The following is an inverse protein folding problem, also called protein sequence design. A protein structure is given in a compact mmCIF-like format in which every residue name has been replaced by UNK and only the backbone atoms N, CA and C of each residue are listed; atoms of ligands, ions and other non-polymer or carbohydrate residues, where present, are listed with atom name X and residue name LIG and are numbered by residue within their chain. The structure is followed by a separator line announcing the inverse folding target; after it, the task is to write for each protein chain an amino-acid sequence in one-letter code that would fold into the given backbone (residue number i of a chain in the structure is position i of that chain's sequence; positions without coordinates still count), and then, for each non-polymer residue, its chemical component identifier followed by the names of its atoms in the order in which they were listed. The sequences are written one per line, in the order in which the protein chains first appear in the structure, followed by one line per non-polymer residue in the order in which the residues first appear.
data_IF_773079441203
#
_entry.id   IF_773079441203
#
_cell.length_a   1.000
_cell.length_b   1.000
_cell.length_c   1.000
_cell.angle_alpha   90.00
_cell.angle_beta   90.00
_cell.angle_gamma   90.00
#
_symmetry.space_group_name_H-M   'P 1'
#
loop_
_entity.id
_entity.type
_entity.pdbx_description
1 polymer ?
#
# COMPACT_ATOMS: atom_id res chain seq x y z
N UNK A 1 22.42 -76.89 8.81
CA UNK A 1 21.81 -76.66 10.63
C UNK A 1 20.98 -75.38 10.34
N UNK A 2 19.40 -75.12 10.64
CA UNK A 2 18.95 -74.92 11.61
C UNK A 2 19.00 -73.34 11.77
N UNK A 3 18.20 -71.97 12.34
CA UNK A 3 17.09 -72.17 11.99
C UNK A 3 16.67 -70.26 12.14
N UNK A 4 16.01 -69.38 11.53
CA UNK A 4 15.26 -68.37 12.12
C UNK A 4 15.98 -67.14 13.24
N UNK A 5 15.76 -66.29 13.24
CA UNK A 5 14.54 -65.07 12.53
C UNK A 5 15.02 -63.72 13.67
N UNK A 6 14.93 -62.54 12.57
CA UNK A 6 14.56 -61.04 13.01
C UNK A 6 15.31 -60.26 14.15
N UNK A 7 15.36 -58.78 13.78
CA UNK A 7 15.31 -58.28 14.41
C UNK A 7 15.09 -56.78 13.92
N UNK A 8 14.28 -56.02 14.08
CA UNK A 8 13.69 -54.70 13.59
C UNK A 8 15.11 -53.22 13.98
N UNK A 9 15.33 -52.78 13.26
CA UNK A 9 16.24 -51.67 13.29
C UNK A 9 15.23 -50.52 13.55
N UNK A 10 14.94 -49.47 14.33
CA UNK A 10 14.33 -48.36 14.48
C UNK A 10 14.98 -47.12 13.52
N UNK A 11 13.77 -46.61 12.47
CA UNK A 11 14.20 -45.33 11.93
C UNK A 11 14.49 -44.03 13.02
N UNK A 12 15.30 -44.06 13.21
CA UNK A 12 15.75 -42.52 13.92
C UNK A 12 15.90 -41.41 13.18
N UNK A 13 14.50 -40.90 12.75
CA UNK A 13 14.14 -39.11 12.44
C UNK A 13 15.00 -38.77 13.23
N UNK A 14 16.41 -38.41 12.87
CA UNK A 14 16.71 -37.18 13.15
C UNK A 14 16.53 -35.56 12.44
N UNK A 15 15.28 -34.90 12.92
CA UNK A 15 15.28 -33.98 12.24
C UNK A 15 15.64 -33.11 12.94
N UNK A 16 16.52 -32.47 12.06
CA UNK A 16 17.24 -31.38 12.75
C UNK A 16 16.81 -30.10 12.37
N UNK A 17 15.68 -29.72 12.98
CA UNK A 17 14.96 -28.26 13.10
C UNK A 17 16.12 -27.67 13.75
N UNK A 18 16.91 -26.56 12.77
CA UNK A 18 17.38 -25.84 12.91
C UNK A 18 16.39 -24.55 12.84
N UNK A 19 16.11 -24.08 14.42
CA UNK A 19 15.76 -23.21 15.40
C UNK A 19 16.33 -22.15 14.99
N UNK A 20 16.91 -21.26 13.86
CA UNK A 20 17.00 -20.23 13.91
C UNK A 20 16.60 -19.60 14.61
N UNK A 21 17.28 -19.31 15.58
CA UNK A 21 16.77 -17.70 16.72
C UNK A 21 16.99 -16.57 15.84
N UNK A 22 15.55 -15.71 15.95
CA UNK A 22 15.76 -14.74 15.43
C UNK A 22 16.83 -14.03 15.99
N UNK A 23 17.86 -12.91 15.28
CA UNK A 23 18.75 -12.29 15.58
C UNK A 23 17.89 -10.92 15.91
N UNK A 24 18.03 -11.05 17.08
CA UNK A 24 17.42 -9.29 17.19
C UNK A 24 18.54 -8.54 17.27
N UNK A 25 18.47 -8.22 15.83
CA UNK A 25 18.90 -6.83 15.50
C UNK A 25 19.17 -5.92 16.58
N UNK A 26 19.71 -5.13 17.50
CA UNK A 26 19.36 -4.09 18.27
C UNK A 26 19.14 -3.22 17.20
N UNK A 27 17.47 -3.19 17.06
CA UNK A 27 17.36 -1.95 16.56
C UNK A 27 18.05 -0.44 17.13
N UNK A 28 18.49 -0.17 16.01
CA UNK A 28 19.12 1.20 15.82
C UNK A 28 17.69 2.18 14.93
N UNK A 29 16.76 1.80 16.22
CA UNK A 29 15.84 2.86 15.47
C UNK A 29 16.24 4.27 15.45
N UNK A 30 16.47 4.28 13.65
CA UNK A 30 16.76 5.88 13.12
C UNK A 30 16.05 6.80 14.32
N UNK A 31 16.47 8.25 14.76
CA UNK A 31 16.37 9.09 15.74
C UNK A 31 15.54 9.85 14.81
N UNK A 32 14.94 9.59 13.32
CA UNK A 32 13.74 10.08 12.80
C UNK A 32 12.58 8.93 12.54
N UNK A 33 12.27 8.00 13.22
CA UNK A 33 10.92 6.97 12.73
C UNK A 33 9.82 8.35 13.36
N UNK A 34 9.18 8.94 12.19
CA UNK A 34 8.07 9.40 12.89
C UNK A 34 6.77 8.93 12.67
N UNK A 35 5.61 8.67 13.26
CA UNK A 35 4.16 8.43 13.04
C UNK A 35 4.17 9.43 12.53
N UNK A 36 3.00 9.53 11.53
CA UNK A 36 1.86 10.17 10.54
C UNK A 36 1.66 11.00 11.79
N UNK A 37 1.31 12.22 11.08
CA UNK A 37 0.70 13.75 12.41
C UNK A 37 1.83 14.00 13.18
N UNK A 38 2.77 13.42 13.39
CA UNK A 38 3.44 14.03 14.55
C UNK A 38 4.54 14.99 14.41
N UNK A 39 4.61 15.97 13.01
CA UNK A 39 4.53 17.18 13.30
C UNK A 39 3.86 18.40 12.76
N UNK A 40 2.76 17.80 12.25
CA UNK A 40 1.32 18.78 12.39
C UNK A 40 0.88 18.49 14.01
N UNK A 41 1.26 17.51 15.35
CA UNK A 41 0.50 18.23 16.50
C UNK A 41 1.85 19.13 17.11
N UNK A 42 3.29 19.21 17.00
CA UNK A 42 4.14 20.14 17.59
C UNK A 42 3.93 21.17 16.81
N UNK A 43 3.94 21.69 15.25
CA UNK A 43 3.26 22.88 14.99
C UNK A 43 2.07 23.25 15.65
N UNK A 44 1.09 22.40 16.26
CA UNK A 44 0.62 22.94 16.81
C UNK A 44 0.69 23.31 18.60
N UNK A 45 0.98 22.68 18.51
CA UNK A 45 2.30 22.95 20.37
C UNK A 45 2.61 24.42 20.42
N UNK A 46 3.27 24.47 19.11
CA UNK A 46 3.97 26.16 19.24
C UNK A 46 3.26 26.86 19.09
N UNK A 47 2.14 26.87 18.17
CA UNK A 47 1.47 27.60 17.48
C UNK A 47 0.39 28.39 19.02
N UNK A 48 0.08 27.85 19.63
CA UNK A 48 -0.42 27.52 20.93
C UNK A 48 0.63 28.27 21.89
N UNK A 49 1.89 28.01 22.13
CA UNK A 49 3.11 28.92 22.70
C UNK A 49 2.97 30.70 22.63
N UNK A 50 3.17 30.74 21.19
CA UNK A 50 3.26 32.28 20.38
C UNK A 50 2.29 33.17 20.62
N UNK A 51 1.27 32.52 20.74
CA UNK A 51 0.23 33.25 21.11
C UNK A 51 0.29 34.50 22.48
N UNK A 52 1.21 33.73 23.64
CA UNK A 52 1.47 34.13 24.90
C UNK A 52 2.20 35.52 24.66
N UNK A 53 2.97 35.54 23.73
CA UNK A 53 3.99 36.27 23.60
C UNK A 53 3.72 37.33 22.29
N UNK A 54 3.25 38.08 22.30
CA UNK A 54 3.32 39.28 21.28
C UNK A 54 4.30 39.98 21.22
N UNK A 55 5.23 39.88 20.43
CA UNK A 55 6.31 41.32 20.00
C UNK A 55 6.15 41.31 18.19
N UNK A 56 5.81 42.70 18.13
CA UNK A 56 5.64 43.05 16.61
C UNK A 56 6.81 43.09 15.73
N UNK A 57 7.63 42.71 15.11
CA UNK A 57 8.79 43.27 14.08
C UNK A 57 8.43 42.19 12.98
N UNK A 58 8.09 43.57 11.77
CA UNK A 58 7.96 42.95 10.09
C UNK A 58 9.42 43.19 10.08
N UNK A 59 10.24 42.05 9.29
CA UNK A 59 10.92 41.72 8.33
C UNK A 59 11.07 41.34 7.09
N UNK A 60 10.93 41.59 5.80
CA UNK A 60 10.44 41.37 4.48
C UNK A 60 10.14 40.15 3.89
N UNK A 61 9.74 39.65 3.07
CA UNK A 61 9.27 38.36 2.78
C UNK A 61 10.44 37.64 1.95
N UNK A 62 11.68 37.07 2.32
CA UNK A 62 12.00 36.07 1.17
C UNK A 62 10.85 35.42 0.62
N UNK A 63 10.62 35.03 -0.44
CA UNK A 63 9.86 33.71 -1.43
C UNK A 63 9.45 32.41 -0.13
N UNK A 64 10.34 32.14 0.55
CA UNK A 64 10.79 31.06 1.31
C UNK A 64 9.85 31.31 3.02
N UNK A 65 9.70 32.30 3.12
CA UNK A 65 8.58 31.89 4.17
C UNK A 65 7.45 32.66 4.00
N UNK A 66 6.59 32.37 3.24
CA UNK A 66 5.40 32.19 2.97
C UNK A 66 3.65 31.81 4.10
N UNK A 67 4.11 32.62 4.94
CA UNK A 67 3.42 33.09 6.15
C UNK A 67 2.22 31.44 6.62
N UNK A 68 2.92 30.58 7.46
CA UNK A 68 1.74 29.27 8.17
C UNK A 68 0.77 29.88 8.64
N UNK A 69 0.45 31.57 8.52
CA UNK A 69 -0.48 31.94 9.91
C UNK A 69 -1.59 32.03 8.70
N UNK A 70 -2.61 31.03 8.66
CA UNK A 70 -3.98 31.26 8.99
C UNK A 70 -4.09 30.74 10.61
N UNK A 71 -4.10 31.92 11.62
CA UNK A 71 -4.37 31.59 12.89
C UNK A 71 -6.02 31.68 12.79
N UNK A 72 -6.13 30.42 13.41
CA UNK A 72 -7.64 30.53 14.28
C UNK A 72 -7.04 30.33 15.75
N UNK A 73 -7.68 31.47 16.76
CA UNK A 73 -7.46 31.56 18.20
C UNK A 73 -6.95 29.79 18.64
N UNK A 74 -6.15 30.09 19.90
CA UNK A 74 -5.92 29.22 20.40
C UNK A 74 -6.72 27.84 21.39
N UNK A 75 -6.67 27.10 20.75
CA UNK A 75 -5.91 26.01 22.22
C UNK A 75 -6.00 24.44 21.48
N UNK A 76 -5.11 23.46 22.16
CA UNK A 76 -4.79 22.16 21.52
C UNK A 76 -6.34 21.32 21.13
N UNK A 77 -6.17 20.20 20.38
CA UNK A 77 -7.36 19.35 20.85
C UNK A 77 -7.25 18.94 22.39
N UNK A 78 -8.31 18.08 23.14
CA UNK A 78 -7.98 17.16 24.12
C UNK A 78 -7.15 16.50 24.14
N UNK A 79 -6.50 16.51 25.62
CA UNK A 79 -5.71 15.69 25.71
C UNK A 79 -6.18 14.12 25.28
N UNK A 80 -6.60 13.82 25.41
CA UNK A 80 -8.06 12.28 25.20
C UNK A 80 -9.10 12.40 24.82
N UNK A 81 -9.46 11.91 23.80
CA UNK A 81 -10.90 11.54 23.41
C UNK A 81 -11.53 9.99 23.11
N UNK A 82 -12.56 9.98 23.65
CA UNK A 82 -12.65 8.56 23.80
C UNK A 82 -14.09 7.46 22.86
N UNK A 83 -13.40 6.51 22.34
CA UNK A 83 -14.08 5.88 21.59
C UNK A 83 -15.75 5.40 21.19
N UNK A 84 -16.47 5.72 22.60
CA UNK A 84 -17.78 5.60 23.12
C UNK A 84 -18.53 6.54 22.68
N UNK A 85 -17.64 8.01 22.81
CA UNK A 85 -18.70 9.06 22.57
C UNK A 85 -18.92 9.52 21.29
N UNK A 86 -20.17 8.94 21.24
CA UNK A 86 -21.07 9.37 19.75
C UNK A 86 -21.31 10.73 18.95
N UNK A 87 -20.65 11.63 19.93
CA UNK A 87 -20.53 13.00 19.09
C UNK A 87 -19.65 13.34 18.41
N UNK A 88 -18.47 12.75 18.52
CA UNK A 88 -17.71 12.74 17.92
C UNK A 88 -17.95 11.97 16.43
N UNK A 89 -17.08 12.56 15.16
CA UNK A 89 -16.50 12.23 13.94
C UNK A 89 -16.76 10.78 13.75
N UNK A 90 -17.25 9.80 12.88
CA UNK A 90 -17.08 8.68 12.49
C UNK A 90 -15.38 8.33 12.86
N UNK A 91 -15.24 7.02 13.44
CA UNK A 91 -13.89 6.53 13.02
C UNK A 91 -13.87 5.58 12.18
N UNK A 92 -13.68 6.11 11.07
CA UNK A 92 -13.47 4.66 9.96
C UNK A 92 -12.57 4.65 9.56
N UNK A 93 -11.24 4.95 9.67
CA UNK A 93 -9.88 4.79 9.91
C UNK A 93 -9.17 5.22 11.04
N UNK A 94 -8.09 3.98 11.59
CA UNK A 94 -7.00 4.59 11.98
C UNK A 94 -5.48 4.46 11.53
N UNK A 95 -4.62 4.82 11.74
CA UNK A 95 -3.35 4.74 11.42
C UNK A 95 -2.13 4.69 12.51
N UNK A 96 -1.60 3.46 11.83
CA UNK A 96 -0.22 3.10 13.02
C UNK A 96 1.18 2.90 12.16
N UNK A 97 2.25 2.90 13.18
CA UNK A 97 3.75 2.60 12.37
C UNK A 97 4.10 1.38 13.72
N UNK A 98 5.46 1.51 13.68
CA UNK A 98 6.42 1.14 14.79
C UNK A 98 5.96 1.73 15.82
N UNK A 99 5.61 3.04 16.20
CA UNK A 99 4.96 3.27 17.59
C UNK A 99 3.89 2.47 18.10
N UNK A 100 3.23 1.65 17.42
CA UNK A 100 2.12 1.01 17.63
C UNK A 100 2.46 -0.45 17.91
N UNK A 101 3.75 -0.69 18.15
CA UNK A 101 4.66 -2.51 17.97
C UNK A 101 3.46 -3.05 19.05
N UNK A 102 3.61 -2.72 20.33
CA UNK A 102 2.36 -3.10 21.45
C UNK A 102 0.88 -3.78 21.13
N UNK A 103 0.61 -3.41 19.64
CA UNK A 103 -0.70 -3.89 19.25
C UNK A 103 -0.73 -5.08 18.93
N UNK A 104 -1.94 -6.11 19.88
CA UNK A 104 -1.77 -7.76 19.26
C UNK A 104 -2.90 -7.68 18.81
N UNK A 105 -3.86 -8.88 18.12
CA UNK A 105 -4.81 -9.88 17.38
C UNK A 105 -5.71 -8.74 18.32
N UNK A 106 -5.88 -9.21 19.28
CA UNK A 106 -6.96 -8.50 20.09
C UNK A 106 -7.63 -7.53 20.42
N UNK A 107 -6.23 -6.26 20.14
CA UNK A 107 -6.31 -4.98 19.61
C UNK A 107 -7.49 -4.72 18.57
N UNK A 108 -6.74 -5.48 17.56
CA UNK A 108 -7.37 -5.39 16.21
C UNK A 108 -9.02 -5.32 15.99
N UNK A 109 -8.96 -6.74 16.68
CA UNK A 109 -10.63 -7.20 16.96
C UNK A 109 -11.25 -5.98 17.61
N UNK A 110 -10.98 -5.73 18.55
CA UNK A 110 -11.60 -4.48 19.45
C UNK A 110 -11.89 -3.68 18.65
N UNK A 111 -10.81 -2.71 18.15
CA UNK A 111 -11.02 -1.25 16.78
C UNK A 111 -12.33 -1.42 16.01
N UNK A 112 -12.18 -3.03 15.37
CA UNK A 112 -13.27 -3.29 14.44
C UNK A 112 -14.40 -3.71 14.71
N UNK A 113 -14.80 -4.10 16.28
CA UNK A 113 -15.96 -3.86 17.27
C UNK A 113 -16.40 -2.68 17.53
N UNK A 114 -15.56 -1.57 17.13
CA UNK A 114 -15.77 -0.58 18.30
C UNK A 114 -16.02 0.66 16.07
N UNK A 115 -16.21 -0.22 15.22
CA UNK A 115 -16.35 0.47 13.85
C UNK A 115 -15.47 0.69 13.25
N UNK A 116 -14.24 0.62 13.35
CA UNK A 116 -13.11 1.04 12.15
C UNK A 116 -13.14 0.01 11.26
N UNK A 117 -13.09 0.84 10.05
CA UNK A 117 -13.38 -0.10 8.68
C UNK A 117 -12.10 -0.26 8.45
N UNK A 118 -10.97 0.81 8.19
CA UNK A 118 -9.58 0.32 7.79
C UNK A 118 -8.39 0.96 8.88
N UNK A 119 -7.33 -0.10 8.55
CA UNK A 119 -5.94 0.44 9.54
C UNK A 119 -5.04 0.59 8.35
N UNK A 120 -4.34 1.89 8.43
CA UNK A 120 -3.71 2.09 7.48
C UNK A 120 -1.99 1.97 8.35
N UNK A 121 -0.78 1.39 7.58
CA UNK A 121 0.10 1.03 8.17
C UNK A 121 0.92 1.51 7.80
N UNK A 122 2.47 2.11 8.39
CA UNK A 122 3.25 2.53 7.89
C UNK A 122 4.10 1.37 7.08
N UNK A 123 4.72 1.24 5.69
CA UNK A 123 5.69 0.19 5.57
C UNK A 123 6.78 0.92 5.85
N UNK A 124 7.73 2.41 5.57
CA UNK A 124 8.82 3.01 4.80
C UNK A 124 8.60 4.26 5.07
N UNK A 125 9.93 4.93 5.23
CA UNK A 125 10.53 6.26 5.31
C UNK A 125 11.97 6.85 4.59
N UNK A 126 11.31 7.56 4.08
CA UNK A 126 12.58 7.83 3.06
C UNK A 126 13.24 6.69 2.17
N UNK A 127 14.74 6.53 1.85
CA UNK A 127 15.15 5.01 1.12
C UNK A 127 15.81 4.47 2.34
N UNK A 128 15.90 4.71 3.73
CA UNK A 128 16.73 4.28 4.52
C UNK A 128 15.56 3.20 5.46
N UNK A 129 14.59 3.69 5.80
CA UNK A 129 13.58 2.54 7.01
C UNK A 129 12.36 2.26 6.56
N UNK A 130 12.44 0.76 7.03
CA UNK A 130 11.51 -0.28 7.02
C UNK A 130 10.50 -0.26 8.34
N UNK A 131 9.23 -0.39 8.65
CA UNK A 131 8.79 -0.86 10.00
C UNK A 131 9.00 -2.53 9.67
N UNK A 132 9.54 -2.43 11.34
CA UNK A 132 9.82 -4.33 11.35
C UNK A 132 8.90 -4.73 11.59
N UNK A 133 7.45 -4.14 12.49
CA UNK A 133 6.44 -4.90 12.32
C UNK A 133 5.02 -4.75 11.55
N UNK A 134 5.48 -4.11 10.30
CA UNK A 134 4.32 -4.26 9.74
C UNK A 134 3.99 -5.57 9.35
N UNK A 135 4.79 -6.39 8.58
CA UNK A 135 4.24 -7.78 8.62
C UNK A 135 3.11 -8.52 9.33
N UNK A 136 3.44 -8.18 10.63
CA UNK A 136 2.58 -9.05 11.73
C UNK A 136 1.15 -7.79 11.70
N UNK A 137 1.34 -6.67 12.18
CA UNK A 137 0.17 -5.75 12.10
C UNK A 137 -1.01 -5.82 10.76
N UNK A 138 -0.05 -6.20 9.48
CA UNK A 138 -1.16 -6.47 8.21
C UNK A 138 -1.45 -7.51 8.49
N UNK A 139 -1.12 -8.96 8.88
CA UNK A 139 -1.99 -10.42 9.36
C UNK A 139 -2.67 -10.01 10.50
N UNK A 140 -2.46 -9.06 11.29
CA UNK A 140 -3.64 -9.20 12.34
C UNK A 140 -4.98 -8.33 11.96
N UNK A 141 -4.51 -7.12 10.90
CA UNK A 141 -5.47 -6.38 10.92
C UNK A 141 -6.40 -7.12 9.42
N UNK A 142 -5.48 -7.66 8.80
CA UNK A 142 -6.67 -9.04 7.90
C UNK A 142 -7.35 -10.26 8.64
N UNK A 143 -6.70 -10.22 9.79
CA UNK A 143 -7.52 -11.37 10.28
C UNK A 143 -8.77 -10.88 11.20
N UNK A 144 -8.93 -9.27 11.79
CA UNK A 144 -9.79 -9.05 12.01
C UNK A 144 -10.57 -8.57 11.29
N UNK A 145 -11.00 -8.69 9.54
CA UNK A 145 -11.18 -8.07 8.45
C UNK A 145 -11.46 -7.20 8.88
N UNK A 146 -10.52 -5.89 8.71
CA UNK A 146 -10.17 -4.73 8.72
C UNK A 146 -9.77 -4.73 7.01
N UNK A 147 -9.82 -3.58 6.34
CA UNK A 147 -9.53 -3.22 5.49
C UNK A 147 -7.83 -2.27 5.53
N UNK A 148 -6.94 -2.46 4.51
CA UNK A 148 -5.68 -2.02 4.90
C UNK A 148 -5.34 -0.90 3.69
N UNK A 149 -4.73 -0.09 3.97
CA UNK A 149 -4.12 0.65 3.23
C UNK A 149 -2.69 1.03 4.12
N UNK A 150 -1.74 1.30 3.34
CA UNK A 150 -0.28 1.60 3.84
C UNK A 150 0.29 3.14 3.19
N UNK A 151 1.05 3.61 4.03
CA UNK A 151 1.75 4.66 3.77
C UNK A 151 3.24 4.84 3.95
N UNK A 152 3.92 5.49 3.29
CA UNK A 152 5.27 6.09 3.38
C UNK A 152 5.64 7.75 3.31
N UNK A 153 6.14 7.34 4.96
CA UNK A 153 6.78 8.92 5.48
C UNK A 153 7.85 9.45 4.32
N UNK A 154 7.49 10.58 3.26
CA UNK A 154 8.05 11.03 2.52
C UNK A 154 9.28 12.20 3.47
N UNK A 155 11.02 11.95 2.90
CA UNK A 155 11.28 12.80 3.18
C UNK A 155 12.06 13.43 2.69
N UNK A 156 12.81 13.51 1.27
CA UNK A 156 13.03 14.18 0.02
C UNK A 156 14.16 14.72 0.80
N UNK A 157 14.66 13.92 1.06
CA UNK A 157 15.91 14.56 2.04
C UNK A 157 17.10 14.90 1.34
N UNK A 158 17.81 15.94 1.03
CA UNK A 158 18.56 16.43 0.95
C UNK A 158 18.56 17.53 -0.53
N UNK A 159 17.05 17.53 -1.38
CA UNK A 159 17.08 18.07 -2.15
C UNK A 159 17.15 19.96 -2.25
N UNK A 160 17.90 20.37 -2.99
CA UNK A 160 18.52 21.16 -3.21
C UNK A 160 17.87 22.21 -4.49
N UNK A 161 16.98 21.20 -5.34
CA UNK A 161 16.16 22.13 -6.21
C UNK A 161 14.91 21.26 -6.69
N UNK A 162 13.89 21.64 -7.60
CA UNK A 162 12.95 21.06 -7.85
C UNK A 162 13.01 19.38 -8.60
N UNK A 163 14.33 19.53 -9.32
CA UNK A 163 14.57 18.33 -9.98
C UNK A 163 15.16 16.87 -9.29
N UNK A 164 16.11 17.53 -8.10
CA UNK A 164 16.85 16.76 -7.23
C UNK A 164 15.21 16.01 -6.42
N UNK A 165 14.47 17.00 -5.72
CA UNK A 165 13.56 16.44 -4.97
C UNK A 165 12.46 15.68 -5.79
N UNK A 166 12.40 15.91 -7.15
CA UNK A 166 11.49 15.10 -8.08
C UNK A 166 12.47 13.32 -8.12
N UNK A 167 13.74 13.41 -8.54
CA UNK A 167 14.32 12.40 -8.21
C UNK A 167 14.46 11.66 -7.15
N UNK A 168 14.21 12.21 -5.86
CA UNK A 168 14.38 11.90 -4.45
C UNK A 168 13.14 11.04 -4.80
N UNK A 169 11.88 11.53 -4.68
CA UNK A 169 10.24 11.14 -4.81
C UNK A 169 10.22 9.87 -5.54
N UNK A 170 10.83 9.81 -6.58
CA UNK A 170 10.43 8.31 -7.46
C UNK A 170 11.45 7.48 -6.80
N UNK A 171 12.98 7.54 -5.95
CA UNK A 171 13.35 7.15 -5.46
C UNK A 171 12.89 6.25 -4.05
N UNK A 172 12.12 6.91 -3.29
CA UNK A 172 11.48 6.93 -2.48
C UNK A 172 9.72 6.07 -2.57
N UNK A 173 9.70 6.33 -3.84
CA UNK A 173 8.25 5.53 -3.95
C UNK A 173 8.78 3.93 -4.91
N UNK A 174 10.37 4.10 -5.44
CA UNK A 174 10.84 2.65 -5.90
C UNK A 174 10.94 1.80 -4.49
N UNK A 175 11.09 2.40 -3.51
CA UNK A 175 11.37 1.95 -1.91
C UNK A 175 10.13 1.14 -1.39
N UNK A 176 9.20 2.00 -0.94
CA UNK A 176 7.54 1.96 -0.67
C UNK A 176 7.21 0.68 -2.23
N UNK A 177 7.02 0.92 -3.07
CA UNK A 177 6.52 -0.34 -4.12
C UNK A 177 7.42 -1.27 -4.15
N UNK A 178 9.14 -1.68 -3.47
CA UNK A 178 9.93 -2.86 -3.65
C UNK A 178 9.08 -3.19 -2.55
N UNK A 179 9.14 -2.50 -0.80
CA UNK A 179 8.43 -3.08 0.10
C UNK A 179 7.28 -3.52 0.27
N UNK A 180 6.16 -2.65 0.07
CA UNK A 180 5.18 -3.56 -0.49
C UNK A 180 4.88 -4.84 -1.44
N UNK A 181 5.62 -5.03 -2.66
CA UNK A 181 5.85 -6.37 -3.22
C UNK A 181 6.63 -7.44 -2.49
N UNK A 182 7.39 -7.23 -1.21
CA UNK A 182 8.37 -8.03 -0.75
C UNK A 182 6.82 -8.26 0.39
N UNK A 183 6.02 -7.50 0.67
CA UNK A 183 5.44 -8.23 2.01
C UNK A 183 3.75 -8.98 1.09
N UNK A 184 4.05 -8.78 -0.27
CA UNK A 184 2.86 -9.60 -1.07
C UNK A 184 1.61 -8.91 -1.10
N UNK A 185 1.49 -7.22 -0.71
CA UNK A 185 0.44 -6.69 -1.05
C UNK A 185 0.11 -6.50 -2.23
N UNK A 186 -1.48 -6.43 -2.53
CA UNK A 186 -2.14 -6.49 -3.56
C UNK A 186 -1.66 -5.33 -4.30
N UNK A 187 -1.64 -4.96 -5.87
CA UNK A 187 -1.37 -3.92 -7.03
C UNK A 187 -3.20 -2.98 -6.62
N UNK A 188 -4.00 -3.54 -5.78
CA UNK A 188 -5.11 -2.62 -6.23
C UNK A 188 -5.02 -1.77 -4.48
N UNK A 189 -3.92 -2.15 -3.76
CA UNK A 189 -3.42 -1.03 -2.02
C UNK A 189 -3.85 0.06 -2.67
N UNK A 190 -4.40 0.86 -1.43
CA UNK A 190 -4.44 2.37 -1.36
C UNK A 190 -2.72 2.67 -0.78
N UNK A 191 -1.96 3.35 -1.65
CA UNK A 191 -0.98 3.55 -1.14
C UNK A 191 -0.51 5.39 -0.96
N UNK A 192 -0.20 5.61 0.41
CA UNK A 192 -0.57 7.15 0.87
C UNK A 192 1.30 7.50 0.86
N UNK A 193 1.25 8.31 -0.07
CA UNK A 193 2.16 9.35 0.40
C UNK A 193 2.01 10.77 1.64
N UNK A 194 2.83 10.21 2.63
CA UNK A 194 2.91 11.16 3.93
C UNK A 194 3.87 12.29 3.65
N UNK A 195 3.31 13.49 3.37
CA UNK A 195 3.94 14.92 3.13
C UNK A 195 3.64 16.11 4.23
N UNK A 196 4.65 15.72 5.39
CA UNK A 196 4.81 16.46 6.39
C UNK A 196 6.09 16.95 7.32
N UNK A 197 7.10 16.75 6.55
CA UNK A 197 8.52 16.87 6.60
C UNK A 197 9.05 18.23 7.19
N UNK A 198 9.28 18.99 7.94
CA UNK A 198 9.42 20.16 8.69
C UNK A 198 10.69 20.48 8.88
N UNK A 199 10.80 21.91 7.99
CA UNK A 199 12.22 22.74 7.93
C UNK A 199 11.77 23.41 9.96
N UNK A 200 12.94 22.87 10.53
CA UNK A 200 13.07 23.67 11.91
C UNK A 200 14.26 24.20 12.08
N UNK A 201 13.88 25.50 12.63
CA UNK A 201 14.75 26.70 12.94
C UNK A 201 16.17 26.11 13.79
N UNK A 202 16.83 27.12 13.94
CA UNK A 202 18.11 26.90 15.24
C UNK A 202 17.68 26.31 16.88
N UNK A 203 16.41 26.98 16.89
CA UNK A 203 15.59 26.68 18.37
C UNK A 203 14.70 25.94 18.40
N UNK A 204 14.20 24.96 17.05
CA UNK A 204 13.91 23.44 16.83
C UNK A 204 12.44 24.10 16.27
N UNK A 205 11.92 25.35 16.42
CA UNK A 205 10.55 25.88 15.81
C UNK A 205 10.57 25.00 14.27
N UNK A 206 9.36 25.15 14.33
CA UNK A 206 8.64 24.35 12.71
C UNK A 206 8.33 25.83 11.71
N UNK A 207 8.84 25.99 10.96
CA UNK A 207 8.98 27.14 9.85
C UNK A 207 8.44 26.78 8.99
N UNK A 208 8.28 25.54 8.34
CA UNK A 208 8.63 25.25 6.51
C UNK A 208 8.42 23.96 6.66
N UNK A 209 7.77 23.35 5.26
CA UNK A 209 8.28 22.28 4.58
C UNK A 209 9.75 22.09 4.75
N UNK A 210 10.35 20.92 4.40
CA UNK A 210 11.84 20.80 4.27
C UNK A 210 12.00 19.31 3.38
N UNK A 211 12.43 19.63 2.18
CA UNK A 211 13.11 20.38 1.55
C UNK A 211 11.91 21.81 1.29
N UNK A 212 12.78 23.25 1.55
CA UNK A 212 11.82 24.44 1.49
C UNK A 212 11.49 24.75 0.41
N UNK A 213 12.78 24.03 -1.38
CA UNK A 213 13.23 24.98 -2.26
C UNK A 213 12.31 23.61 -3.05
N UNK A 214 11.58 22.92 -2.97
CA UNK A 214 10.55 21.84 -3.66
C UNK A 214 8.90 21.86 -3.33
N UNK A 215 8.40 21.90 -4.38
CA UNK A 215 7.09 22.09 -4.74
C UNK A 215 6.51 20.70 -4.45
N UNK A 216 6.05 20.52 -3.18
CA UNK A 216 5.87 19.42 -2.73
C UNK A 216 4.58 18.79 -3.31
N UNK A 217 3.78 19.73 -4.04
CA UNK A 217 2.60 18.84 -5.11
C UNK A 217 3.16 17.96 -6.07
N UNK A 218 3.83 18.78 -7.03
CA UNK A 218 4.90 18.26 -7.89
C UNK A 218 5.55 17.54 -7.79
N UNK A 219 6.51 16.66 -6.74
CA UNK A 219 7.07 15.81 -6.44
C UNK A 219 6.50 14.92 -6.09
N UNK A 220 5.37 15.11 -5.39
CA UNK A 220 4.26 14.03 -5.03
C UNK A 220 3.73 13.49 -6.24
N UNK A 221 3.25 14.15 -7.54
CA UNK A 221 3.21 13.86 -8.38
C UNK A 221 3.79 12.82 -9.04
N UNK A 222 5.08 13.22 -9.48
CA UNK A 222 6.38 12.05 -9.78
C UNK A 222 6.20 10.85 -8.85
N UNK A 223 6.06 10.58 -7.41
CA UNK A 223 5.76 9.50 -6.27
C UNK A 223 4.71 8.90 -7.23
N UNK A 224 3.15 9.32 -7.43
CA UNK A 224 2.41 8.71 -7.90
C UNK A 224 2.49 7.79 -8.86
N UNK A 225 3.49 8.77 -10.40
CA UNK A 225 3.40 8.28 -11.59
C UNK A 225 4.19 7.21 -11.41
N UNK A 226 5.49 6.99 -10.61
CA UNK A 226 6.08 5.93 -10.31
C UNK A 226 5.48 4.68 -9.55
N UNK A 227 4.98 4.73 -8.74
CA UNK A 227 3.88 3.79 -8.10
C UNK A 227 3.07 3.40 -8.85
N UNK A 228 1.91 4.22 -9.66
CA UNK A 228 1.69 3.71 -10.80
C UNK A 228 2.36 2.87 -12.02
N UNK A 229 3.71 3.15 -12.57
CA UNK A 229 4.20 2.62 -13.08
C UNK A 229 5.33 1.02 -12.35
N UNK A 230 5.19 0.80 -11.43
CA UNK A 230 5.37 -0.42 -10.63
C UNK A 230 4.05 -1.21 -10.27
N UNK A 231 2.94 -0.78 -10.62
CA UNK A 231 1.62 -1.45 -10.96
C UNK A 231 0.61 -0.99 -10.03
N UNK A 232 0.62 0.19 -8.67
CA UNK A 232 0.00 0.53 -7.84
C UNK A 232 -0.41 1.82 -8.37
N UNK A 233 -1.38 1.65 -8.93
CA UNK A 233 -2.55 2.82 -9.19
C UNK A 233 -3.01 3.59 -8.30
N UNK A 234 -3.49 3.08 -6.77
CA UNK A 234 -4.64 4.18 -5.95
C UNK A 234 -3.53 4.72 -5.00
N UNK A 235 -3.06 5.48 -5.79
CA UNK A 235 -2.10 6.90 -4.53
C UNK A 235 -3.12 7.71 -3.89
N UNK A 236 -3.00 8.20 -2.88
CA UNK A 236 -3.75 8.85 -2.16
C UNK A 236 -2.77 10.21 -1.18
N UNK A 237 -2.52 10.91 -1.18
CA UNK A 237 -1.79 12.21 -0.68
C UNK A 237 -2.52 12.45 0.78
N UNK A 238 -0.95 12.82 1.94
CA UNK A 238 -1.87 13.27 3.51
C UNK A 238 -0.85 14.39 3.64
N UNK A 239 -1.37 15.04 3.99
CA UNK A 239 -0.52 16.61 4.91
C UNK A 239 -1.36 17.12 5.50
N UNK A 240 -0.67 18.44 6.49
CA UNK A 240 -1.58 19.29 7.21
C UNK A 240 -2.23 20.06 6.20
N UNK A 241 -3.47 20.42 6.86
CA UNK A 241 -4.46 21.29 5.95
C UNK A 241 -3.92 22.16 5.51
N UNK A 242 -2.81 23.39 6.72
CA UNK A 242 -2.30 23.67 6.45
C UNK A 242 -1.61 23.84 4.80
N UNK A 243 -1.20 22.74 4.48
CA UNK A 243 -0.36 23.04 3.28
C UNK A 243 -1.40 22.83 2.14
N UNK A 244 -2.56 22.85 2.02
CA UNK A 244 -3.62 22.36 1.08
C UNK A 244 -4.31 23.88 0.55
N UNK A 245 -4.24 23.80 -0.78
CA UNK A 245 -4.93 24.54 -1.44
C UNK A 245 -4.77 24.18 -3.39
N UNK A 246 -5.13 25.44 -3.89
CA UNK A 246 -5.25 25.71 -4.96
C UNK A 246 -4.47 26.54 -5.92
N UNK A 247 -3.80 27.58 -4.99
CA UNK A 247 -3.00 28.49 -5.48
C UNK A 247 -1.59 28.23 -4.95
N UNK A 248 -0.98 27.67 -5.77
CA UNK A 248 0.79 27.59 -5.64
C UNK A 248 1.47 28.53 -5.17
N UNK A 249 0.88 30.01 -4.94
CA UNK A 249 1.74 30.95 -4.46
C UNK A 249 1.52 31.14 -2.71
N UNK A 250 0.74 30.23 -2.23
CA UNK A 250 0.34 30.09 -0.98
C UNK A 250 0.40 28.46 -0.35
N UNK A 251 -0.34 27.72 -1.22
CA UNK A 251 0.16 26.25 -0.46
C UNK A 251 1.36 25.27 -1.39
N UNK A 252 1.72 24.68 -0.53
CA UNK A 252 2.63 23.51 -0.47
C UNK A 252 2.16 22.59 -1.34
N UNK A 253 0.88 21.91 -1.28
CA UNK A 253 0.26 20.77 -1.58
C UNK A 253 -0.83 21.42 -2.57
N UNK A 254 -0.84 21.64 -4.03
CA UNK A 254 -1.87 21.88 -4.58
C UNK A 254 -2.93 20.62 -5.27
N UNK A 255 -3.96 20.49 -4.59
CA UNK A 255 -4.33 19.25 -4.79
C UNK A 255 -4.87 18.93 -6.75
N UNK A 256 -5.10 19.96 -7.04
CA UNK A 256 -5.35 20.16 -8.51
C UNK A 256 -4.05 18.91 -9.25
N UNK A 257 -3.00 19.72 -8.71
CA UNK A 257 -1.47 18.44 -9.32
C UNK A 257 -1.95 17.25 -8.32
N UNK A 258 -2.31 16.93 -7.26
CA UNK A 258 -2.45 15.91 -7.09
C UNK A 258 -3.51 15.04 -7.47
N UNK A 259 -4.37 15.05 -8.90
CA UNK A 259 -5.32 14.75 -9.55
C UNK A 259 -6.59 15.40 -8.59
N UNK A 260 -6.83 15.78 -8.24
CA UNK A 260 -7.82 16.81 -6.93
C UNK A 260 -8.05 16.23 -5.74
N UNK A 261 -8.90 17.62 -5.03
CA UNK A 261 -9.33 17.43 -3.66
C UNK A 261 -9.89 15.97 -3.15
N UNK A 262 -10.45 15.52 -4.30
CA UNK A 262 -10.59 13.70 -3.30
C UNK A 262 -10.09 12.86 -3.39
N UNK A 263 -8.63 12.88 -3.69
CA UNK A 263 -7.54 12.30 -3.43
C UNK A 263 -6.28 12.98 -2.17
N UNK A 264 -7.01 13.60 -1.30
CA UNK A 264 -6.32 13.78 -0.43
C UNK A 264 -6.78 13.69 1.03
N UNK A 265 -6.25 13.17 2.14
CA UNK A 265 -6.39 13.20 3.14
C UNK A 265 -5.87 14.38 4.26
N UNK A 266 -6.39 15.25 4.55
CA UNK A 266 -5.96 15.93 5.43
C UNK A 266 -5.79 15.73 6.59
N UNK A 267 -5.10 15.93 7.49
CA UNK A 267 -4.86 16.40 8.92
C UNK A 267 -5.13 17.70 9.71
N UNK A 268 -5.82 18.27 10.32
CA UNK A 268 -5.92 19.21 11.14
C UNK A 268 -7.14 18.88 12.31
N UNK A 269 -5.98 19.19 13.43
CA UNK A 269 -6.64 18.73 14.82
C UNK A 269 -7.03 20.21 15.26
N UNK A 270 -8.47 20.25 15.50
CA UNK A 270 -9.06 21.55 16.21
C UNK A 270 -8.80 21.74 17.36
N UNK A 271 -9.36 22.73 17.99
CA UNK A 271 -9.46 23.37 19.03
C UNK A 271 -10.96 22.35 20.00
N UNK A 272 -10.80 22.35 20.82
CA UNK A 272 -12.31 21.37 21.55
C UNK A 272 -12.10 20.04 20.86
N UNK A 273 -13.59 19.78 21.43
CA UNK A 273 -13.88 18.38 21.13
C UNK A 273 -14.32 18.05 19.54
N UNK A 274 -13.70 17.41 18.51
CA UNK A 274 -14.00 17.20 16.98
C UNK A 274 -15.85 16.87 17.39
N UNK A 275 -16.63 17.78 16.57
CA UNK A 275 -18.22 16.95 16.74
C UNK A 275 -18.60 16.33 15.13
N UNK A 276 -19.37 15.29 14.86
CA UNK A 276 -20.39 15.08 13.96
C UNK A 276 -21.08 15.89 13.29
N UNK A 277 -21.99 16.65 13.94
CA UNK A 277 -22.29 17.90 13.60
C UNK A 277 -21.62 18.92 12.75
N UNK A 278 -20.40 19.13 12.67
CA UNK A 278 -19.32 20.30 12.47
C UNK A 278 -18.47 19.51 11.70
N UNK A 279 -18.62 18.82 10.97
CA UNK A 279 -17.81 18.23 10.09
C UNK A 279 -16.78 18.92 9.19
N UNK A 280 -15.13 18.75 9.41
CA UNK A 280 -14.34 19.39 8.77
C UNK A 280 -13.96 19.23 7.73
N UNK A 281 -13.13 19.59 6.40
CA UNK A 281 -12.26 19.30 5.52
C UNK A 281 -12.96 18.15 4.58
N UNK A 282 -14.46 18.44 4.40
CA UNK A 282 -15.38 17.63 3.38
C UNK A 282 -14.65 17.80 2.24
N UNK A 283 -14.69 18.85 1.51
CA UNK A 283 -13.95 19.13 -0.04
C UNK A 283 -13.04 17.77 0.14
N UNK A 284 -12.17 17.61 0.77
CA UNK A 284 -11.18 16.25 0.51
C UNK A 284 -11.53 14.92 0.78
N UNK A 285 -11.12 14.09 0.54
CA UNK A 285 -11.09 12.25 0.55
C UNK A 285 -11.27 12.06 2.18
N UNK A 286 -10.95 12.71 3.14
CA UNK A 286 -10.62 12.02 4.46
C UNK A 286 -10.22 13.22 5.13
N UNK A 287 -10.42 12.84 6.10
CA UNK A 287 -9.94 14.13 7.67
C UNK A 287 -9.52 12.93 8.79
N UNK A 288 -8.06 13.31 8.56
CA UNK A 288 -7.49 12.94 10.40
C UNK A 288 -7.65 13.87 11.58
N UNK A 289 -9.04 13.73 12.15
CA UNK A 289 -9.42 15.15 12.95
C UNK A 289 -8.52 14.69 14.43
N UNK A 290 -7.84 13.60 14.89
CA UNK A 290 -7.58 13.71 16.14
C UNK A 290 -6.20 12.52 16.11
N UNK A 291 -5.02 12.73 17.02
CA UNK A 291 -4.34 11.72 17.44
C UNK A 291 -3.97 11.32 18.35
N UNK A 292 -5.25 11.65 19.77
CA UNK A 292 -5.09 11.52 21.22
C UNK A 292 -6.92 10.21 20.89
N UNK A 293 -7.01 9.41 19.98
CA UNK A 293 -8.35 8.17 20.75
C UNK A 293 -7.63 7.37 21.47
N UNK A 294 -8.49 6.64 22.32
CA UNK A 294 -8.49 6.21 22.82
C UNK A 294 -9.76 4.97 22.52
N UNK A 295 -9.60 3.27 22.44
CA UNK A 295 -10.86 2.59 22.15
C UNK A 295 -11.08 2.13 23.83
N UNK A 296 -12.57 2.76 24.03
CA UNK A 296 -12.88 2.28 25.23
C UNK A 296 -14.03 1.00 24.87
N UNK A 297 -13.78 0.24 25.75
CA UNK A 297 -14.12 -1.18 25.66
C UNK A 297 -13.73 -2.43 24.84
N UNK A 298 -12.45 -1.79 24.74
CA UNK A 298 -11.57 -2.71 24.01
C UNK A 298 -10.68 -3.11 25.01
N UNK A 299 -9.59 -3.40 25.10
CA UNK A 299 -8.00 -3.83 25.25
C UNK A 299 -7.95 -2.78 26.62
N UNK A 300 -6.60 -3.33 27.74
CA UNK A 300 -6.01 -2.32 28.32
C UNK A 300 -4.80 -1.62 27.73
N UNK A 301 -4.64 -2.01 26.68
CA UNK A 301 -3.11 -1.51 25.39
C UNK A 301 -4.41 -0.10 25.40
N UNK A 302 -5.34 -0.66 24.49
CA UNK A 302 -6.00 0.24 23.90
C UNK A 302 -6.47 1.78 24.67
N UNK A 303 -7.05 1.45 25.79
CA UNK A 303 -7.30 2.30 26.82
C UNK A 303 -6.29 3.28 27.32
N UNK A 304 -4.68 2.97 27.29
CA UNK A 304 -3.74 3.27 27.80
C UNK A 304 -3.05 4.16 26.76
N UNK A 305 -3.04 3.63 25.04
CA UNK A 305 -2.14 4.20 23.84
C UNK A 305 -3.54 5.28 23.69
N UNK A 306 -2.58 6.22 22.78
CA UNK A 306 -4.06 7.16 21.69
C UNK A 306 -3.58 5.89 20.88
N UNK A 307 -4.49 6.60 19.68
CA UNK A 307 -4.38 6.33 18.38
C UNK A 307 -5.11 7.53 16.88
N UNK A 308 -4.77 7.38 16.05
CA UNK A 308 -4.34 8.75 14.96
C UNK A 308 -6.15 7.97 14.26
N UNK A 309 -6.67 8.25 14.58
CA UNK A 309 -8.21 8.27 14.11
C UNK A 309 -8.70 9.14 13.20
N UNK A 310 -9.50 9.07 11.80
CA UNK A 310 -9.47 9.36 10.65
C UNK A 310 -10.92 9.25 10.24
N UNK A 311 -11.65 10.26 9.68
CA UNK A 311 -13.31 10.24 9.10
C UNK A 311 -12.97 9.72 7.37
N UNK A 312 -13.38 9.30 6.87
CA UNK A 312 -13.85 8.52 5.24
C UNK A 312 -14.72 9.13 5.03
N UNK A 313 -14.66 10.32 4.20
CA UNK A 313 -16.04 10.67 3.39
C UNK A 313 -15.95 10.11 1.83
N UNK A 314 -14.95 9.36 1.49
CA UNK A 314 -15.40 8.67 0.27
C UNK A 314 -14.72 7.59 -0.06
N UNK A 315 -14.62 6.98 1.12
CA UNK A 315 -13.84 5.40 0.58
C UNK A 315 -12.36 5.39 0.20
N UNK A 316 -11.67 6.47 0.69
CA UNK A 316 -10.11 6.64 -0.19
C UNK A 316 -9.21 5.50 0.25
N UNK A 317 -9.61 5.18 1.64
CA UNK A 317 -8.78 4.20 1.89
C UNK A 317 -8.87 2.40 1.96
N UNK A 318 -9.85 2.06 1.00
CA UNK A 318 -10.10 0.86 0.71
C UNK A 318 -9.78 0.81 -0.76
N UNK A 319 -9.46 -0.72 -0.97
CA UNK A 319 -8.91 -1.24 -2.10
C UNK A 319 -10.37 -0.77 -3.48
N UNK A 320 -9.82 -0.70 -4.30
CA UNK A 320 -11.27 -0.94 -5.26
C UNK A 320 -12.19 -2.62 -5.47
N UNK A 321 -13.26 -2.56 -4.96
CA UNK A 321 -13.78 -3.50 -4.84
C UNK A 321 -14.35 -4.16 -6.25
N UNK A 322 -13.74 -3.91 -7.19
CA UNK A 322 -14.37 -4.40 -8.86
C UNK A 322 -13.09 -4.78 -9.32
N UNK A 323 -12.12 -4.56 -8.80
CA UNK A 323 -11.17 -5.13 -9.16
C UNK A 323 -10.20 -6.30 -8.31
N UNK A 324 -9.32 -7.05 -9.05
CA UNK A 324 -8.74 -8.41 -8.63
C UNK A 324 -7.23 -8.33 -8.85
N UNK A 325 -6.78 -9.03 -7.95
CA UNK A 325 -5.43 -9.53 -8.09
C UNK A 325 -5.28 -10.54 -9.01
N UNK A 326 -4.73 -10.31 -10.47
CA UNK A 326 -4.01 -11.62 -11.43
C UNK A 326 -2.80 -12.15 -11.06
N UNK A 327 -2.87 -13.37 -9.89
CA UNK A 327 -1.19 -13.73 -9.44
C UNK A 327 -0.39 -14.45 -10.71
N UNK A 328 0.65 -14.13 -10.60
CA UNK A 328 1.37 -14.49 -12.05
C UNK A 328 2.64 -15.31 -11.28
N UNK A 329 2.69 -16.55 -11.60
CA UNK A 329 3.64 -17.85 -11.61
C UNK A 329 4.22 -18.29 -12.82
N UNK A 330 5.34 -18.63 -12.47
CA UNK A 330 6.23 -19.36 -13.19
C UNK A 330 6.82 -20.84 -12.81
N UNK A 331 6.91 -21.64 -13.99
CA UNK A 331 7.18 -22.94 -13.30
C UNK A 331 9.19 -23.13 -14.28
N UNK A 332 9.82 -23.18 -12.86
CA UNK A 332 11.14 -23.39 -14.22
C UNK A 332 11.88 -24.57 -14.58
N UNK A 333 10.79 -25.58 -14.35
CA UNK A 333 10.90 -26.69 -15.29
C UNK A 333 10.22 -27.38 -16.40
N UNK A 334 9.35 -26.74 -16.47
CA UNK A 334 8.18 -26.27 -17.63
C UNK A 334 8.69 -25.30 -18.59
N UNK A 335 8.83 -24.05 -18.16
CA UNK A 335 8.78 -23.04 -18.92
C UNK A 335 7.40 -22.02 -18.72
N UNK A 336 6.37 -22.62 -18.08
CA UNK A 336 5.14 -22.64 -17.81
C UNK A 336 5.13 -21.20 -17.23
N UNK A 337 3.87 -20.50 -17.78
CA UNK A 337 3.36 -19.28 -16.53
C UNK A 337 1.71 -19.65 -16.28
N UNK A 338 2.08 -19.18 -15.10
CA UNK A 338 0.34 -19.54 -14.42
C UNK A 338 -0.46 -18.52 -13.77
N UNK A 339 -1.93 -18.16 -14.38
CA UNK A 339 -2.42 -17.00 -14.04
C UNK A 339 -3.55 -16.70 -13.09
N UNK A 340 -3.62 -16.58 -12.33
CA UNK A 340 -4.83 -16.93 -11.33
C UNK A 340 -5.72 -15.84 -10.24
N UNK A 341 -6.95 -15.57 -10.08
CA UNK A 341 -7.45 -14.90 -9.23
C UNK A 341 -7.36 -15.74 -7.61
N UNK A 342 -7.45 -16.26 -7.88
CA UNK A 342 -7.13 -17.51 -6.31
C UNK A 342 -5.69 -17.61 -5.30
N UNK A 343 -6.22 -16.85 -4.31
CA UNK A 343 -4.57 -16.77 -3.61
C UNK A 343 -4.30 -18.12 -3.07
N UNK A 344 -5.37 -19.54 -2.93
CA UNK A 344 -5.13 -20.13 -2.34
C UNK A 344 -3.75 -21.07 -3.44
N UNK A 345 -4.82 -21.65 -4.70
CA UNK A 345 -4.37 -21.88 -5.83
C UNK A 345 -2.57 -21.31 -6.31
N UNK A 346 -2.21 -19.88 -5.68
CA UNK A 346 -1.29 -19.30 -5.84
C UNK A 346 -0.63 -19.98 -5.15
N UNK A 347 -0.95 -19.72 -3.29
CA UNK A 347 -0.17 -20.48 -2.33
C UNK A 347 0.56 -21.80 -2.43
N UNK A 348 -0.66 -22.92 -2.99
CA UNK A 348 -0.04 -23.99 -3.29
C UNK A 348 0.81 -24.10 -4.08
N UNK A 349 1.04 -23.43 -5.25
CA UNK A 349 1.53 -23.34 -5.92
C UNK A 349 3.60 -23.13 -5.72
N UNK A 350 3.22 -22.13 -5.09
CA UNK A 350 4.51 -21.75 -4.54
C UNK A 350 5.24 -22.92 -3.75
N UNK A 351 3.96 -23.24 -2.66
CA UNK A 351 4.68 -24.69 -1.91
C UNK A 351 5.29 -25.58 -2.45
N UNK A 352 4.97 -25.75 -4.15
CA UNK A 352 5.09 -27.27 -4.36
C UNK A 352 6.26 -26.73 -5.74
N UNK A 353 7.12 -25.60 -5.24
CA UNK A 353 8.44 -25.16 -6.07
C UNK A 353 8.24 -24.19 -7.29
N UNK A 354 6.69 -23.44 -7.40
CA UNK A 354 6.78 -22.47 -8.87
C UNK A 354 7.14 -21.13 -8.39
N UNK A 355 7.70 -20.30 -8.65
CA UNK A 355 7.97 -19.27 -8.77
C UNK A 355 7.30 -18.16 -8.39
N UNK A 356 6.90 -17.26 -7.17
CA UNK A 356 5.63 -16.70 -7.17
C UNK A 356 6.38 -15.15 -8.12
N UNK A 357 6.06 -14.58 -9.38
CA UNK A 357 6.51 -13.48 -10.15
C UNK A 357 5.72 -11.77 -9.56
N UNK A 358 4.64 -12.38 -8.72
CA UNK A 358 3.89 -11.03 -8.38
C UNK A 358 2.62 -10.90 -9.32
N UNK A 359 1.98 -9.75 -8.94
CA UNK A 359 0.76 -9.49 -9.96
C UNK A 359 1.09 -9.36 -11.20
N UNK A 360 0.62 -9.73 -12.02
CA UNK A 360 0.38 -9.41 -12.99
C UNK A 360 -0.33 -8.28 -13.76
N UNK A 361 -1.64 -8.33 -13.71
CA UNK A 361 -2.25 -7.42 -13.65
C UNK A 361 -3.99 -7.19 -12.74
N UNK A 362 -4.04 -6.20 -12.80
CA UNK A 362 -5.78 -6.34 -12.19
C UNK A 362 -6.66 -6.75 -13.49
N UNK A 363 -7.70 -7.42 -12.93
CA UNK A 363 -8.91 -7.57 -13.44
C UNK A 363 -9.67 -7.50 -12.92
N UNK A 364 -10.81 -7.35 -13.28
CA UNK A 364 -12.08 -6.59 -13.40
C UNK A 364 -13.04 -7.49 -12.96
N UNK A 365 -14.27 -7.57 -11.93
CA UNK A 365 -15.05 -8.09 -11.89
C UNK A 365 -16.41 -8.76 -12.74
N UNK A 366 -16.30 -7.89 -14.05
CA UNK A 366 -16.62 -7.84 -15.14
C UNK A 366 -16.06 -7.58 -16.35
N UNK A 367 -16.71 -7.92 -17.48
CA UNK A 367 -16.22 -7.54 -18.73
C UNK A 367 -16.32 -9.05 -20.07
N UNK A 368 -15.19 -8.93 -20.40
CA UNK A 368 -15.20 -10.27 -21.67
C UNK A 368 -14.27 -11.22 -21.06
N UNK A 369 -15.33 -12.40 -21.07
CA UNK A 369 -14.63 -13.88 -19.66
C UNK A 369 -13.39 -14.00 -21.17
N UNK A 370 -12.14 -14.65 -19.76
CA UNK A 370 -10.82 -15.18 -20.14
C UNK A 370 -11.61 -16.60 -19.81
N UNK A 371 -11.43 -17.69 -20.60
CA UNK A 371 -11.37 -19.18 -20.41
C UNK A 371 -9.92 -19.79 -20.22
N UNK A 372 -10.10 -20.61 -19.50
CA UNK A 372 -8.63 -21.21 -19.04
C UNK A 372 -8.73 -22.32 -19.03
N UNK A 373 -8.02 -23.14 -20.21
CA UNK A 373 -8.31 -24.90 -20.55
C UNK A 373 -6.73 -25.48 -20.30
N UNK A 374 -6.79 -26.61 -19.51
CA UNK A 374 -6.04 -27.40 -19.66
C UNK A 374 -5.22 -28.37 -20.52
N UNK A 375 -3.63 -28.64 -20.99
CA UNK A 375 -3.86 -29.75 -21.59
C UNK A 375 -2.71 -30.67 -21.08
N UNK A 376 -3.18 -31.73 -20.37
CA UNK A 376 -2.73 -33.05 -19.26
C UNK A 376 -1.70 -33.48 -20.46
N UNK A 377 -1.56 -33.52 -21.45
CA UNK A 377 -0.66 -33.99 -22.77
C UNK A 377 0.73 -33.23 -23.09
N UNK A 378 0.69 -32.35 -22.39
CA UNK A 378 1.99 -31.23 -22.68
C UNK A 378 2.92 -31.95 -21.43
N UNK A 379 4.41 -31.65 -21.91
CA UNK A 379 5.29 -32.18 -20.33
C UNK A 379 5.12 -31.42 -19.77
N UNK A 380 4.83 -32.04 -18.01
CA UNK A 380 4.36 -31.26 -17.08
C UNK A 380 3.05 -30.14 -17.16
N UNK A 381 2.69 -30.12 -17.77
CA UNK A 381 0.82 -29.93 -18.26
C UNK A 381 1.35 -28.06 -18.96
N UNK A 382 0.17 -27.50 -19.41
CA UNK A 382 0.05 -26.42 -20.20
C UNK A 382 -1.40 -25.94 -19.67
N UNK A 383 -1.21 -24.36 -19.50
CA UNK A 383 -2.27 -23.95 -19.56
C UNK A 383 -2.35 -22.45 -20.62
N UNK A 384 -3.72 -22.44 -21.45
CA UNK A 384 -4.06 -22.01 -22.46
C UNK A 384 -5.13 -21.00 -21.87
N UNK A 385 -5.18 -19.55 -22.39
CA UNK A 385 -6.08 -18.83 -21.76
C UNK A 385 -6.98 -17.98 -23.52
N UNK A 386 -7.88 -17.85 -23.39
CA UNK A 386 -8.76 -17.16 -24.43
C UNK A 386 -9.88 -16.66 -24.36
N UNK A 387 -10.21 -15.62 -25.08
CA UNK A 387 -11.56 -15.05 -25.02
C UNK A 387 -12.68 -15.82 -25.51
N UNK A 388 -12.18 -16.46 -26.36
CA UNK A 388 -13.23 -17.59 -27.36
C UNK A 388 -13.52 -18.57 -26.64
N UNK A 389 -14.81 -19.03 -25.74
CA UNK A 389 -15.34 -19.79 -25.58
C UNK A 389 -15.35 -21.02 -26.48
N UNK A 390 -15.53 -20.94 -27.91
CA UNK A 390 -15.27 -21.86 -28.85
C UNK A 390 -14.14 -22.48 -29.16
N UNK A 391 -13.04 -21.25 -28.84
CA UNK A 391 -11.86 -22.03 -29.34
C UNK A 391 -11.57 -23.12 -27.96
N UNK A 392 -11.53 -22.62 -26.97
CA UNK A 392 -11.47 -23.56 -25.77
C UNK A 392 -12.13 -24.77 -25.91
N UNK A 393 -13.11 -24.83 -26.63
CA UNK A 393 -14.34 -26.03 -27.30
C UNK A 393 -13.27 -27.14 -27.82
N UNK A 394 -12.96 -26.51 -28.89
CA UNK A 394 -12.48 -27.08 -29.69
C UNK A 394 -10.92 -27.58 -29.00
N UNK A 395 -10.32 -26.90 -28.23
CA UNK A 395 -9.01 -27.65 -27.58
C UNK A 395 -9.50 -28.68 -26.39
N UNK A 396 -10.22 -28.69 -26.00
CA UNK A 396 -11.49 -29.99 -24.84
C UNK A 396 -11.33 -31.02 -26.19
N UNK A 397 -11.92 -30.52 -27.22
CA UNK A 397 -12.25 -31.57 -28.24
C UNK A 397 -11.31 -32.57 -28.53
N UNK A 398 -10.12 -31.83 -28.62
CA UNK A 398 -8.75 -32.63 -28.57
C UNK A 398 -7.91 -33.04 -27.43
N UNK A 399 -8.45 -33.21 -26.30
CA UNK A 399 -8.08 -34.16 -24.75
C UNK A 399 -7.31 -33.04 -24.00
N UNK A 400 -8.14 -31.42 -24.22
CA UNK A 400 -7.87 -30.91 -23.14
C UNK A 400 -8.22 -30.63 -22.40
N UNK A 401 -8.56 -30.14 -20.82
CA UNK A 401 -9.63 -30.45 -19.86
C UNK A 401 -9.77 -28.75 -19.85
N UNK A 402 -11.67 -28.81 -19.61
CA UNK A 402 -11.86 -27.20 -18.95
C UNK A 402 -11.67 -27.06 -17.24
N UNK A 403 -10.73 -25.67 -17.41
CA UNK A 403 -10.55 -25.35 -16.16
C UNK A 403 -11.51 -24.69 -14.95
N UNK A 404 -11.31 -24.53 -13.82
CA UNK A 404 -12.41 -23.62 -13.70
C UNK A 404 -14.02 -24.04 -13.39
N UNK A 405 -13.97 -25.39 -14.07
CA UNK A 405 -15.27 -25.89 -14.20
C UNK A 405 -16.04 -25.34 -15.74
N UNK A 406 -15.02 -24.47 -16.80
CA UNK A 406 -15.56 -23.85 -17.54
C UNK A 406 -16.53 -22.26 -17.70
N UNK A 407 -15.93 -21.95 -16.21
CA UNK A 407 -16.62 -20.86 -15.62
C UNK A 407 -15.09 -19.67 -15.89
N UNK A 408 -15.52 -18.43 -16.44
CA UNK A 408 -14.25 -17.28 -16.63
C UNK A 408 -13.29 -17.74 -15.48
N UNK A 409 -11.73 -18.04 -15.67
CA UNK A 409 -10.73 -17.54 -15.13
C UNK A 409 -10.53 -16.00 -14.57
N UNK A 410 -11.06 -15.35 -15.12
CA UNK A 410 -11.13 -13.83 -15.11
C UNK A 410 -11.92 -12.86 -16.02
N UNK A 411 -12.10 -11.52 -15.98
CA UNK A 411 -12.27 -10.95 -17.10
C UNK A 411 -11.21 -10.02 -17.53
N UNK A 412 -11.22 -10.00 -18.93
CA UNK A 412 -11.13 -8.75 -20.08
C UNK A 412 -11.81 -7.72 -20.14
N UNK A 413 -11.10 -6.31 -19.18
CA UNK A 413 -11.88 -5.25 -19.29
C UNK A 413 -10.50 -4.18 -18.69
N UNK A 414 -10.38 -2.50 -19.40
CA UNK A 414 -9.83 -1.50 -19.17
C UNK A 414 -8.92 -1.34 -20.47
N UNK A 415 -8.22 -0.32 -20.57
CA UNK A 415 -7.42 -0.12 -21.58
C UNK A 415 -6.07 -0.65 -21.89
N UNK A 416 -5.20 -1.19 -20.95
CA UNK A 416 -3.91 -1.54 -21.30
C UNK A 416 -4.15 -2.86 -22.25
N UNK A 417 -3.34 -3.12 -22.85
CA UNK A 417 -3.19 -4.39 -24.20
C UNK A 417 -1.93 -5.26 -22.74
N UNK A 418 -2.90 -6.59 -22.95
CA UNK A 418 -2.08 -7.59 -22.83
C UNK A 418 -1.42 -8.20 -23.85
N UNK A 419 -0.54 -8.66 -23.71
CA UNK A 419 0.44 -9.19 -24.88
C UNK A 419 0.88 -10.84 -24.96
N UNK A 420 0.61 -11.50 -25.88
CA UNK A 420 1.15 -12.64 -25.48
C UNK A 420 2.06 -13.00 -26.61
N UNK A 421 3.10 -14.32 -25.80
CA UNK A 421 3.88 -14.69 -26.81
C UNK A 421 3.96 -16.24 -26.40
N UNK A 422 4.04 -17.08 -27.74
CA UNK A 422 4.11 -18.51 -27.53
C UNK A 422 5.65 -18.89 -27.25
N UNK A 423 6.06 -19.93 -26.73
CA UNK A 423 7.59 -20.41 -26.95
C UNK A 423 7.46 -22.05 -27.13
N UNK A 424 7.65 -21.97 -28.65
CA UNK A 424 7.79 -23.45 -29.33
C UNK A 424 9.16 -24.65 -28.63
N UNK A 425 9.70 -23.83 -27.79
CA UNK A 425 11.07 -24.81 -27.07
C UNK A 425 10.58 -24.93 -25.74
N UNK A 426 9.50 -24.19 -25.38
CA UNK A 426 9.49 -24.80 -23.67
C UNK A 426 9.18 -26.42 -23.50
N UNK A 427 9.04 -27.29 -22.74
CA UNK A 427 8.81 -28.47 -22.40
C UNK A 427 6.93 -28.85 -22.74
N UNK A 428 6.67 -27.73 -22.26
CA UNK A 428 4.64 -27.48 -22.52
C UNK A 428 4.46 -26.92 -23.82
N UNK A 429 4.91 -26.22 -24.10
CA UNK A 429 4.22 -24.86 -24.92
C UNK A 429 3.95 -24.33 -24.81
N UNK A 430 4.39 -23.40 -23.75
CA UNK A 430 4.03 -22.19 -22.84
C UNK A 430 3.89 -21.01 -23.97
N UNK A 431 2.63 -20.16 -23.32
CA UNK A 431 2.08 -18.70 -23.58
C UNK A 431 2.82 -18.29 -22.49
N UNK A 432 3.29 -17.16 -22.41
CA UNK A 432 3.61 -15.68 -21.51
C UNK A 432 2.33 -14.86 -21.78
N UNK A 433 1.57 -14.49 -20.97
CA UNK A 433 0.74 -13.09 -21.00
C UNK A 433 1.60 -11.76 -19.61
N UNK A 434 1.75 -11.20 -20.23
CA UNK A 434 2.35 -9.58 -19.81
C UNK A 434 1.81 -8.59 -20.62
N UNK A 435 1.51 -6.97 -19.46
CA UNK A 435 1.27 -6.10 -19.82
C UNK A 435 2.34 -5.24 -20.41
N UNK A 436 3.71 -5.67 -20.22
CA UNK A 436 4.95 -5.05 -20.88
C UNK A 436 5.34 -5.10 -22.27
N UNK A 437 5.02 -4.48 -23.33
CA UNK A 437 5.45 -4.50 -24.56
C UNK A 437 6.94 -4.50 -24.62
N UNK A 438 7.84 -4.80 -23.68
CA UNK A 438 9.28 -4.63 -23.46
C UNK A 438 9.49 -6.39 -23.38
N UNK A 439 8.95 -6.62 -22.55
CA UNK A 439 8.71 -8.41 -22.18
C UNK A 439 8.49 -9.11 -23.28
N UNK A 440 7.14 -8.71 -24.25
CA UNK A 440 6.84 -8.91 -25.09
C UNK A 440 8.03 -9.27 -26.31
N UNK A 441 8.36 -8.27 -26.47
CA UNK A 441 9.61 -8.00 -27.74
C UNK A 441 10.63 -8.97 -27.43
N UNK A 442 11.31 -8.51 -26.05
CA UNK A 442 12.11 -9.27 -25.71
C UNK A 442 12.25 -11.28 -25.70
N UNK A 443 11.16 -11.70 -25.68
CA UNK A 443 10.61 -12.47 -25.76
C UNK A 443 11.12 -13.53 -27.02
N UNK A 444 10.11 -12.32 -27.92
CA UNK A 444 10.30 -12.79 -29.68
C UNK A 444 11.63 -12.69 -29.99
N UNK A 445 12.13 -11.37 -29.78
CA UNK A 445 14.35 -11.41 -30.22
C UNK A 445 14.81 -12.95 -29.57
N UNK A 446 14.19 -13.82 -28.68
CA UNK A 446 14.89 -14.91 -27.76
C UNK A 446 14.40 -16.12 -28.64
N UNK A 447 13.77 -15.71 -29.31
CA UNK A 447 12.98 -17.24 -31.12
C UNK A 447 11.58 -17.52 -30.27
N UNK A 448 10.86 -16.46 -29.40
CA UNK A 448 9.53 -16.99 -29.10
C UNK A 448 8.30 -16.76 -30.62
N UNK A 449 7.46 -17.17 -30.61
CA UNK A 449 6.55 -16.53 -31.69
C UNK A 449 5.30 -16.07 -31.39
N UNK A 450 4.47 -15.30 -32.16
CA UNK A 450 2.77 -15.29 -32.32
C UNK A 450 2.84 -14.26 -31.38
N UNK A 451 3.41 -12.75 -31.39
CA UNK A 451 3.36 -11.74 -30.96
C UNK A 451 2.30 -10.89 -31.03
N UNK A 452 1.38 -11.24 -30.29
CA UNK A 452 0.10 -10.66 -30.58
C UNK A 452 -0.73 -9.88 -29.08
N UNK A 453 -1.40 -8.70 -29.39
CA UNK A 453 -2.50 -7.69 -28.51
C UNK A 453 -3.71 -9.83 -27.84
N UNK A 454 -3.70 -9.71 -26.54
CA UNK A 454 -4.66 -10.70 -26.54
C UNK A 454 -5.74 -10.04 -26.07
N UNK A 455 -5.92 -9.83 -24.84
CA UNK A 455 -7.19 -8.85 -24.66
C UNK A 455 -6.44 -7.56 -23.96
N UNK A 456 -7.62 -6.76 -23.25
CA UNK A 456 -7.06 -5.36 -22.63
C UNK A 456 -7.43 -5.63 -21.20
N UNK A 457 -6.98 -5.18 -20.24
CA UNK A 457 -6.60 -5.30 -18.49
C UNK A 457 -6.65 -3.77 -18.15
N UNK A 458 -6.63 -3.89 -16.81
CA UNK A 458 -6.51 -2.63 -15.54
C UNK A 458 -5.02 -2.25 -16.00
#
# INVERSE_FOLDING_TARGET
MKLKKSHIIPLILLSGLLIAKPVFAEDNVSQDDHPMGYYIKQEQEQQASDESTSTDTAEVPSIRARSFAAAIPAANAPDTLYSDNTSLPRKDAVDISSHQSWMVQADFNAIKAAGVKTVIIKLTEGTGYINPYASSQIQMAKSAGLNIAVYHYATLQGANSQDAGNSLAVQEANYFANTAKKLGLSTNIVMIMDCEQPYKDSSGKIIGPNPANVDWATAAAKFASQLKSQGYSNTIFYTSSSWLGTNTATCQMNYNTLGGAKKVWAAQYFFGTPSSNNLKNTQYGAWQYTSQMRFKGGTSNLLNNNLDTSIDYNNIFSASQTLRDVYRLYNVYTGEHFYTLNYAEKTNLQNVGWRYEGIGWLSSTSGSPVYRVYNPNAIGGDHYYTLSKWEAQQLVNKGWRWDNNGAPAFYSNGSKNLYVAYNPNAASGSHNYTTSSYEQNNLLRNGWTYGAVAWKVN
#
